data_IF_235137036283
#
_entry.id   IF_235137036283
#
_cell.length_a   1.000
_cell.length_b   1.000
_cell.length_c   1.000
_cell.angle_alpha   90.00
_cell.angle_beta   90.00
_cell.angle_gamma   90.00
#
_symmetry.space_group_name_H-M   'P 1'
#
loop_
_entity.id
_entity.type
_entity.pdbx_description
1 polymer ?
#
# COMPACT_ATOMS: atom_id res chain seq x y z
N UNK A 1 20.93 -13.34 1.39
CA UNK A 1 20.40 -13.62 0.49
C UNK A 1 19.14 -14.23 1.12
N UNK A 2 19.02 -15.22 2.36
CA UNK A 2 17.86 -15.54 2.84
C UNK A 2 16.71 -15.08 3.45
N UNK A 3 17.03 -13.71 4.11
CA UNK A 3 16.64 -12.75 4.82
C UNK A 3 15.29 -12.18 3.45
N UNK A 4 16.04 -12.07 2.36
CA UNK A 4 14.44 -11.50 1.56
C UNK A 4 13.60 -12.47 1.11
N UNK A 5 14.20 -13.89 0.92
CA UNK A 5 13.27 -15.01 0.70
C UNK A 5 12.08 -15.46 1.65
N UNK A 6 12.44 -15.45 2.82
CA UNK A 6 11.48 -15.15 4.22
C UNK A 6 10.83 -14.42 4.30
N UNK A 7 11.29 -13.23 3.79
CA UNK A 7 10.09 -11.43 3.52
C UNK A 7 9.08 -11.99 2.68
N UNK A 8 9.30 -12.31 1.45
CA UNK A 8 8.18 -12.65 0.62
C UNK A 8 7.27 -13.43 0.91
N UNK A 9 7.96 -14.53 0.97
CA UNK A 9 6.91 -15.38 1.53
C UNK A 9 5.98 -15.43 2.31
N UNK A 10 6.16 -14.77 3.87
CA UNK A 10 5.41 -14.00 4.65
C UNK A 10 4.65 -13.51 4.41
N UNK A 11 4.69 -12.42 3.45
CA UNK A 11 4.07 -11.37 2.32
C UNK A 11 2.77 -12.35 1.56
N UNK A 12 3.21 -13.26 0.76
CA UNK A 12 2.25 -14.44 0.04
C UNK A 12 1.44 -14.79 1.09
N UNK A 13 1.89 -15.93 2.12
CA UNK A 13 0.69 -16.55 3.01
C UNK A 13 -0.01 -15.52 3.81
N UNK A 14 0.35 -14.03 4.25
CA UNK A 14 -0.32 -13.08 4.15
C UNK A 14 -1.44 -12.77 3.40
N UNK A 15 -1.25 -12.81 2.57
CA UNK A 15 -2.09 -12.04 1.72
C UNK A 15 -3.40 -13.29 0.55
N UNK A 16 -2.84 -14.64 0.90
CA UNK A 16 -3.52 -15.45 0.87
C UNK A 16 -4.81 -15.61 1.67
N UNK A 17 -4.54 -15.75 3.59
CA UNK A 17 -4.70 -15.78 4.07
C UNK A 17 -6.19 -14.42 4.52
N UNK A 18 -5.49 -13.63 3.96
CA UNK A 18 -7.07 -11.89 3.83
C UNK A 18 -7.67 -11.96 2.40
N UNK A 19 -7.18 -12.43 1.72
CA UNK A 19 -7.96 -12.72 0.36
C UNK A 19 -8.82 -13.88 0.53
N UNK A 20 -8.85 -14.47 1.09
CA UNK A 20 -9.58 -16.15 1.80
C UNK A 20 -10.47 -15.54 2.88
N UNK A 21 -10.31 -14.99 3.69
CA UNK A 21 -11.08 -14.41 4.38
C UNK A 21 -11.58 -13.22 3.98
N UNK A 22 -12.00 -12.61 3.09
CA UNK A 22 -12.49 -11.44 2.67
C UNK A 22 -13.74 -12.17 1.36
N UNK A 23 -13.07 -12.97 0.67
CA UNK A 23 -14.04 -13.85 -0.26
C UNK A 23 -15.25 -15.14 0.73
N UNK A 24 -14.76 -15.36 2.19
CA UNK A 24 -15.56 -15.99 2.88
C UNK A 24 -16.56 -14.62 3.27
N UNK A 25 -16.11 -13.46 3.98
CA UNK A 25 -17.00 -12.78 4.40
C UNK A 25 -17.75 -12.08 3.61
N UNK A 26 -17.36 -11.88 2.51
CA UNK A 26 -18.70 -11.34 1.36
C UNK A 26 -19.57 -12.79 0.87
N UNK A 27 -19.09 -13.87 0.82
CA UNK A 27 -19.94 -14.93 0.78
C UNK A 27 -21.49 -15.10 1.53
N UNK A 28 -20.42 -15.01 2.97
CA UNK A 28 -21.82 -14.96 4.15
C UNK A 28 -22.02 -13.69 4.43
N UNK A 29 -21.75 -12.77 3.87
CA UNK A 29 -22.72 -11.63 3.93
C UNK A 29 -24.23 -11.23 3.02
N UNK A 30 -23.59 -11.68 1.82
CA UNK A 30 -24.10 -12.07 0.91
C UNK A 30 -25.42 -13.32 0.94
N UNK A 31 -24.73 -14.03 1.51
CA UNK A 31 -26.23 -15.37 2.41
C UNK A 31 -27.01 -14.50 3.28
N UNK A 32 -26.47 -13.56 4.26
CA UNK A 32 -27.81 -13.00 5.01
C UNK A 32 -28.13 -11.89 4.68
N UNK A 33 -27.86 -11.68 3.27
CA UNK A 33 -29.07 -9.72 2.83
C UNK A 33 -27.92 -8.78 3.46
N UNK A 34 -27.08 -8.97 4.08
CA UNK A 34 -26.28 -7.44 4.79
C UNK A 34 -25.26 -6.88 3.69
N UNK A 35 -25.28 -6.81 2.41
CA UNK A 35 -24.10 -6.41 1.62
C UNK A 35 -23.80 -5.04 1.97
N UNK A 36 -24.69 -4.55 2.37
CA UNK A 36 -24.50 -3.03 2.56
C UNK A 36 -23.47 -2.67 3.44
N UNK A 37 -23.20 -3.84 4.68
CA UNK A 37 -22.55 -3.38 5.67
C UNK A 37 -20.62 -3.56 5.64
N UNK A 38 -20.40 -4.03 3.96
CA UNK A 38 -18.98 -4.54 4.09
C UNK A 38 -18.94 -3.06 3.02
N UNK A 39 -19.02 -2.28 2.46
CA UNK A 39 -18.66 -1.12 1.82
C UNK A 39 -18.95 -0.41 3.19
N UNK A 40 -19.51 -0.20 3.74
CA UNK A 40 -19.64 1.10 5.03
C UNK A 40 -18.60 0.56 6.09
N UNK A 41 -17.83 -0.70 5.97
CA UNK A 41 -16.87 -1.17 7.11
C UNK A 41 -15.74 -0.91 6.21
N UNK A 42 -15.30 -1.27 5.08
CA UNK A 42 -14.36 -0.46 4.36
C UNK A 42 -14.41 0.49 3.78
N UNK A 43 -14.80 1.48 4.28
CA UNK A 43 -15.21 3.12 4.12
C UNK A 43 -14.27 3.31 5.44
N UNK A 44 -15.29 3.64 6.62
CA UNK A 44 -14.00 3.71 7.86
C UNK A 44 -12.94 3.16 8.30
N UNK A 45 -12.35 1.82 7.37
CA UNK A 45 -11.34 1.26 7.11
C UNK A 45 -10.31 1.72 6.75
N UNK A 46 -10.71 2.58 5.69
CA UNK A 46 -10.18 3.13 4.89
C UNK A 46 -9.59 4.80 5.22
N UNK A 47 -10.50 5.44 5.80
CA UNK A 47 -10.54 6.86 6.94
C UNK A 47 -9.35 6.75 7.96
N UNK A 48 -9.41 5.35 8.47
CA UNK A 48 -8.02 4.69 9.56
C UNK A 48 -7.20 5.06 8.94
N UNK A 49 -6.50 3.91 7.91
CA UNK A 49 -5.21 4.00 7.62
C UNK A 49 -4.90 4.73 6.15
N UNK A 50 -5.42 5.93 5.52
CA UNK A 50 -5.20 6.90 5.11
C UNK A 50 -4.45 7.91 6.13
N UNK A 51 -4.45 8.37 6.72
CA UNK A 51 -4.08 9.27 7.64
C UNK A 51 -2.59 9.33 7.78
N UNK A 52 -2.21 7.60 8.18
CA UNK A 52 -0.69 7.26 8.61
C UNK A 52 0.06 7.19 6.80
N UNK A 53 -0.92 6.94 5.82
CA UNK A 53 0.23 6.25 4.45
C UNK A 53 0.25 8.12 3.83
N UNK A 54 -0.66 9.05 4.50
CA UNK A 54 -0.71 10.34 3.89
C UNK A 54 0.53 11.09 4.35
N UNK A 55 0.94 10.77 5.84
CA UNK A 55 1.66 11.53 6.27
C UNK A 55 3.17 10.87 5.94
N UNK A 56 3.23 9.70 5.80
CA UNK A 56 4.66 8.98 5.27
C UNK A 56 4.52 9.06 3.92
N UNK A 57 3.37 9.19 2.75
CA UNK A 57 4.35 10.17 1.48
C UNK A 57 4.61 11.96 1.98
N UNK A 58 3.88 12.37 2.48
CA UNK A 58 4.30 13.71 3.10
C UNK A 58 5.57 13.65 3.45
N UNK A 59 6.06 13.16 4.55
CA UNK A 59 7.65 12.88 5.17
C UNK A 59 8.93 12.22 3.76
N UNK A 60 8.41 11.51 3.04
CA UNK A 60 9.02 11.39 2.06
C UNK A 60 9.24 11.87 1.13
N UNK A 61 8.21 13.16 1.05
CA UNK A 61 8.62 14.20 -0.13
C UNK A 61 9.74 15.37 0.51
N UNK A 62 8.83 14.95 2.04
CA UNK A 62 10.40 16.51 2.42
C UNK A 62 11.02 16.27 3.59
N UNK A 63 11.65 15.63 3.60
CA UNK A 63 12.70 14.55 4.55
C UNK A 63 13.56 14.20 3.65
N UNK A 64 13.32 13.75 2.71
CA UNK A 64 14.38 12.67 1.87
C UNK A 64 15.30 13.97 0.70
N UNK A 65 14.61 15.74 0.74
CA UNK A 65 15.31 16.65 0.44
C UNK A 65 16.72 16.93 1.48
N UNK A 66 16.06 17.00 2.51
CA UNK A 66 16.72 17.21 3.81
C UNK A 66 18.15 16.63 4.37
N UNK A 67 17.73 15.02 4.36
CA UNK A 67 18.67 14.16 4.67
C UNK A 67 19.69 13.72 3.31
N UNK A 68 19.33 14.40 2.42
CA UNK A 68 20.28 13.51 1.41
C UNK A 68 21.15 14.65 0.68
N UNK A 69 22.58 14.40 1.65
CA UNK A 69 23.91 14.97 1.20
C UNK A 69 25.02 13.70 0.88
N UNK A 70 24.89 12.94 -0.12
CA UNK A 70 25.65 11.94 -0.44
C UNK A 70 25.61 11.92 -2.29
N UNK A 71 26.61 12.01 -2.85
CA UNK A 71 26.63 12.11 -4.10
C UNK A 71 26.30 10.75 -4.61
N UNK A 72 25.82 9.74 -4.39
CA UNK A 72 25.07 8.55 -4.73
C UNK A 72 23.53 8.65 -4.91
N UNK A 73 22.93 9.85 -3.75
CA UNK A 73 21.64 10.07 -3.37
C UNK A 73 20.95 10.45 -4.40
N UNK A 74 21.81 11.68 -4.76
CA UNK A 74 20.98 12.45 -6.03
C UNK A 74 20.59 11.42 -7.31
N UNK A 75 21.25 10.17 -7.95
CA UNK A 75 20.94 9.24 -9.01
C UNK A 75 20.16 8.32 -8.55
N UNK A 76 19.50 8.43 -7.10
CA UNK A 76 18.85 7.20 -6.64
C UNK A 76 17.16 7.83 -6.39
N UNK A 77 17.46 9.02 -6.09
CA UNK A 77 16.42 9.80 -4.99
C UNK A 77 15.57 10.13 -6.46
N UNK A 78 16.63 11.09 -7.53
CA UNK A 78 15.93 11.55 -8.85
C UNK A 78 15.15 10.72 -9.31
N UNK A 79 15.06 9.43 -9.33
CA UNK A 79 13.90 8.34 -10.11
C UNK A 79 12.78 8.22 -9.31
N UNK A 80 13.02 7.96 -7.83
CA UNK A 80 12.51 7.85 -6.80
C UNK A 80 11.34 9.15 -6.40
N UNK A 81 11.63 10.26 -6.37
CA UNK A 81 11.08 11.76 -6.51
C UNK A 81 10.10 11.53 -7.40
N UNK A 82 10.29 11.40 -8.87
CA UNK A 82 9.51 11.84 -9.92
C UNK A 82 8.59 10.65 -9.84
N UNK A 83 8.53 9.56 -9.44
CA UNK A 83 7.77 8.66 -9.06
C UNK A 83 6.88 9.33 -7.85
N UNK A 84 7.16 9.19 -7.04
CA UNK A 84 6.41 9.32 -5.73
C UNK A 84 5.91 10.95 -6.00
N UNK A 85 6.18 11.78 -6.86
CA UNK A 85 5.96 12.83 -6.43
C UNK A 85 5.00 12.73 -7.67
N UNK A 86 4.48 11.94 -8.94
CA UNK A 86 3.58 12.06 -10.03
C UNK A 86 2.38 10.82 -9.62
N UNK A 87 2.57 10.14 -8.62
CA UNK A 87 1.94 9.11 -8.15
C UNK A 87 1.17 9.04 -6.86
N UNK A 88 1.84 10.35 -6.15
CA UNK A 88 1.38 10.29 -4.29
C UNK A 88 -0.43 10.00 -4.63
N UNK A 89 -0.78 10.29 -5.20
CA UNK A 89 -2.21 10.54 -5.12
C UNK A 89 -2.86 9.10 -5.49
N UNK A 90 -2.27 8.38 -6.49
CA UNK A 90 -2.39 7.16 -6.13
C UNK A 90 -1.95 5.88 -5.40
N UNK A 91 -0.65 6.41 -4.26
CA UNK A 91 -0.41 5.95 -3.31
C UNK A 91 -1.24 6.19 -2.31
N UNK A 92 -1.69 7.15 -2.16
CA UNK A 92 -3.04 7.69 -0.89
C UNK A 92 -4.48 6.83 -1.07
N UNK A 93 -4.53 6.82 -2.85
CA UNK A 93 -6.17 6.13 -2.91
C UNK A 93 -5.71 4.56 -2.25
N UNK A 94 -4.46 4.23 -2.45
CA UNK A 94 -3.96 2.44 -2.39
C UNK A 94 -4.76 1.95 -3.59
N UNK A 95 -4.36 2.85 -5.05
CA UNK A 95 -4.58 2.24 -6.12
C UNK A 95 -3.19 1.76 -6.81
N UNK A 96 -2.36 2.11 -6.66
CA UNK A 96 -0.75 2.22 -7.14
C UNK A 96 -0.07 0.28 -7.64
N UNK A 97 -1.24 -0.62 -7.03
CA UNK A 97 -0.72 -1.82 -7.14
C UNK A 97 -1.55 -2.14 -9.24
N UNK A 98 -2.64 -1.14 -9.16
CA UNK A 98 -3.27 -1.47 -10.29
C UNK A 98 -2.09 -0.32 -11.62
N UNK A 99 -1.78 0.12 -11.48
CA UNK A 99 -1.11 0.90 -12.00
C UNK A 99 0.52 -0.21 -12.55
N UNK A 100 0.60 -1.03 -11.79
CA UNK A 100 1.70 -2.33 -11.74
C UNK A 100 2.77 -2.15 -11.14
N UNK A 101 3.76 -2.81 -10.43
CA UNK A 101 4.61 -3.13 -9.72
C UNK A 101 5.88 -1.72 -9.82
N UNK A 102 6.06 -1.34 -11.51
CA UNK A 102 7.22 -0.33 -11.65
C UNK A 102 6.97 1.38 -11.06
N UNK A 103 5.85 1.24 -10.58
CA UNK A 103 5.66 2.67 -9.84
C UNK A 103 4.99 2.63 -8.24
N UNK A 104 6.26 2.07 -7.55
CA UNK A 104 6.12 1.88 -5.79
C UNK A 104 7.13 3.34 -5.26
N UNK A 105 6.40 4.02 -5.07
CA UNK A 105 7.26 4.93 -4.35
C UNK A 105 8.04 4.23 -3.03
N UNK A 106 7.33 3.31 -2.27
CA UNK A 106 8.10 2.70 -1.25
C UNK A 106 7.67 1.28 -1.13
N UNK A 107 8.11 0.46 -0.35
CA UNK A 107 7.78 -0.90 -0.36
C UNK A 107 6.40 -1.20 0.81
N UNK A 108 6.71 -0.65 1.82
CA UNK A 108 5.69 -0.20 2.83
C UNK A 108 4.25 0.25 2.13
N UNK A 109 4.16 1.43 1.48
CA UNK A 109 2.80 1.90 0.79
C UNK A 109 2.40 1.20 0.13
N UNK A 110 3.21 -0.01 -0.83
CA UNK A 110 2.95 -0.76 -1.76
C UNK A 110 1.92 -2.03 -0.59
N UNK A 111 2.59 -2.57 0.05
CA UNK A 111 2.09 -3.34 0.82
C UNK A 111 0.89 -3.24 1.78
N UNK A 112 0.96 -1.83 2.19
CA UNK A 112 -0.52 -1.26 2.66
C UNK A 112 -1.57 -1.21 1.46
N UNK A 113 -0.98 -0.71 0.12
CA UNK A 113 -2.12 -0.86 -0.55
C UNK A 113 -2.40 -2.41 -1.10
N UNK A 114 -2.02 -3.23 -1.17
CA UNK A 114 -1.87 -4.90 -1.55
C UNK A 114 -3.24 -5.43 -0.46
N UNK A 115 -2.65 -5.18 1.04
CA UNK A 115 -3.67 -5.27 2.38
C UNK A 115 -5.13 -4.57 2.21
N UNK A 116 -4.91 -3.38 1.65
CA UNK A 116 -6.31 -2.88 1.79
C UNK A 116 -7.27 -3.43 0.52
N UNK A 117 -6.45 -3.89 -0.52
CA UNK A 117 -7.54 -4.67 -1.84
C UNK A 117 -7.54 -5.81 -1.46
N UNK A 118 -6.58 -6.50 -0.68
CA UNK A 118 -6.82 -8.03 -0.59
C UNK A 118 -7.75 -8.37 0.98
N UNK A 119 -7.79 -7.78 1.75
CA UNK A 119 -8.38 -7.14 2.91
C UNK A 119 -10.01 -6.75 3.04
#
# INVERSE_FOLDING_TARGET
SAILWSGALAAETFFLISGTVRGYSYLRGRHNGNSCSILRQSILRYFRVTPTTAFIILFTSTLNIHLSNGPIWGKIMGFHELFCNKLWWANLLHISNCLGISFMCRMETWFLAADFQMF
#
